data_IF_292995487083
#
_entry.id   IF_292995487083
#
_cell.length_a   1.000
_cell.length_b   1.000
_cell.length_c   1.000
_cell.angle_alpha   90.00
_cell.angle_beta   90.00
_cell.angle_gamma   90.00
#
_symmetry.space_group_name_H-M   'P 1'
#
loop_
_entity.id
_entity.type
_entity.pdbx_description
1 polymer ?
#
# COMPACT_ATOMS: atom_id res chain seq x y z
N UNK A 1 -59.21 60.04 3.07
CA UNK A 1 -58.72 61.24 2.37
C UNK A 1 -58.44 60.76 1.48
N UNK A 2 -58.95 61.50 0.31
CA UNK A 2 -58.72 61.86 -1.00
C UNK A 2 -59.63 61.07 -2.03
N UNK A 3 -60.59 61.83 -2.82
CA UNK A 3 -60.94 62.59 -3.77
C UNK A 3 -60.12 61.95 -4.76
N UNK A 4 -60.49 61.52 -6.10
CA UNK A 4 -61.86 62.46 -6.50
C UNK A 4 -62.05 61.80 -7.85
N UNK A 5 -63.18 61.87 -8.49
CA UNK A 5 -63.88 61.78 -9.77
C UNK A 5 -63.36 61.11 -11.03
N UNK A 6 -64.52 59.87 -11.26
CA UNK A 6 -64.94 59.95 -12.71
C UNK A 6 -65.88 60.65 -13.39
N UNK A 7 -66.10 61.51 -13.93
CA UNK A 7 -66.77 62.33 -14.44
C UNK A 7 -67.25 61.78 -15.96
N UNK A 8 -68.35 60.93 -15.98
CA UNK A 8 -69.36 61.44 -17.25
C UNK A 8 -68.37 62.49 -18.66
N UNK A 9 -68.68 61.98 -19.92
CA UNK A 9 -70.17 61.37 -20.56
C UNK A 9 -69.95 61.86 -22.19
N UNK A 10 -70.45 61.10 -22.86
CA UNK A 10 -70.99 61.48 -24.02
C UNK A 10 -69.80 61.93 -25.36
N UNK A 11 -69.85 61.06 -26.33
CA UNK A 11 -70.46 61.43 -27.99
C UNK A 11 -69.76 62.71 -29.01
N UNK A 12 -69.58 62.02 -30.25
CA UNK A 12 -69.20 62.52 -31.79
C UNK A 12 -68.33 63.76 -31.57
N UNK A 13 -67.55 63.35 -31.56
CA UNK A 13 -67.00 64.33 -33.28
C UNK A 13 -65.75 62.86 -34.10
N UNK A 14 -66.59 62.68 -35.15
CA UNK A 14 -66.09 62.62 -36.35
C UNK A 14 -65.34 62.58 -36.66
N UNK A 15 -63.99 62.79 -36.71
CA UNK A 15 -62.49 63.27 -37.03
C UNK A 15 -62.30 62.19 -38.32
N UNK A 16 -62.55 62.46 -39.48
CA UNK A 16 -62.07 61.76 -40.50
C UNK A 16 -60.37 62.47 -40.57
N UNK A 17 -59.41 61.48 -40.69
CA UNK A 17 -58.30 61.69 -41.26
C UNK A 17 -56.76 61.64 -40.47
N UNK A 18 -57.01 60.21 -39.80
CA UNK A 18 -55.34 59.75 -39.86
C UNK A 18 -55.48 58.23 -40.09
N UNK A 19 -56.11 57.63 -40.69
CA UNK A 19 -54.87 56.43 -41.06
C UNK A 19 -53.51 56.23 -41.71
N UNK A 20 -52.99 56.38 -40.84
CA UNK A 20 -51.09 56.40 -40.80
C UNK A 20 -51.07 54.99 -40.40
N UNK A 21 -50.93 54.22 -41.40
CA UNK A 21 -49.85 52.97 -41.18
C UNK A 21 -48.52 53.54 -40.32
N UNK A 22 -48.54 53.22 -39.58
CA UNK A 22 -47.20 53.35 -38.68
C UNK A 22 -46.42 52.28 -39.45
N UNK A 23 -45.01 53.01 -40.06
CA UNK A 23 -44.12 52.05 -40.20
C UNK A 23 -43.79 51.49 -39.45
N UNK A 24 -43.61 49.82 -39.05
CA UNK A 24 -42.55 49.66 -38.06
C UNK A 24 -41.51 49.00 -38.65
N UNK A 25 -40.56 50.25 -37.98
CA UNK A 25 -39.17 50.49 -38.37
C UNK A 25 -38.28 48.82 -36.96
N UNK A 26 -38.11 48.29 -37.63
CA UNK A 26 -37.16 46.97 -36.62
C UNK A 26 -35.72 47.39 -36.53
N UNK A 27 -35.30 47.20 -35.76
CA UNK A 27 -33.72 47.08 -35.37
C UNK A 27 -33.05 46.48 -36.67
N UNK A 28 -32.16 47.15 -37.17
CA UNK A 28 -31.25 46.51 -38.28
C UNK A 28 -30.48 45.14 -37.78
N UNK A 29 -30.40 44.51 -36.75
CA UNK A 29 -30.25 43.27 -36.40
C UNK A 29 -31.16 42.21 -37.00
N UNK A 30 -32.30 43.01 -36.06
CA UNK A 30 -33.59 42.06 -36.14
C UNK A 30 -33.63 41.37 -37.65
N UNK A 31 -33.92 42.40 -38.74
CA UNK A 31 -34.28 42.22 -40.13
C UNK A 31 -33.46 41.47 -40.98
N UNK A 32 -31.40 41.66 -40.26
CA UNK A 32 -30.88 40.95 -41.17
C UNK A 32 -30.82 39.06 -40.35
N UNK A 33 -31.55 38.86 -39.60
CA UNK A 33 -31.77 37.25 -38.54
C UNK A 33 -33.05 37.23 -39.72
N UNK A 34 -33.85 38.01 -39.87
CA UNK A 34 -35.34 37.95 -40.29
C UNK A 34 -35.21 37.27 -42.08
N UNK A 35 -34.06 38.18 -42.88
CA UNK A 35 -34.14 38.15 -43.99
C UNK A 35 -32.83 36.80 -44.52
N UNK A 36 -32.29 36.27 -43.36
CA UNK A 36 -31.41 35.07 -43.38
C UNK A 36 -32.57 33.64 -43.05
N UNK A 37 -33.35 33.87 -42.35
CA UNK A 37 -34.56 33.03 -42.04
C UNK A 37 -35.39 32.45 -42.90
N UNK A 38 -36.15 33.79 -43.34
CA UNK A 38 -36.72 33.52 -44.52
C UNK A 38 -36.63 34.86 -45.67
N UNK A 39 -35.90 34.11 -46.50
CA UNK A 39 -35.41 34.77 -47.95
C UNK A 39 -36.87 35.08 -48.78
N UNK A 40 -37.83 35.85 -48.86
CA UNK A 40 -38.33 36.39 -49.35
C UNK A 40 -38.25 36.89 -50.69
N UNK A 41 -38.61 36.64 -51.81
CA UNK A 41 -38.35 37.03 -53.31
C UNK A 41 -39.58 38.24 -53.81
N UNK A 42 -40.47 38.20 -52.94
CA UNK A 42 -41.73 39.21 -53.09
C UNK A 42 -41.15 40.36 -52.66
N UNK A 43 -41.37 41.83 -54.26
CA UNK A 43 -40.92 43.14 -53.71
C UNK A 43 -41.38 43.54 -52.70
N UNK A 44 -42.69 43.01 -52.42
CA UNK A 44 -43.80 43.86 -51.56
C UNK A 44 -43.30 43.46 -49.87
N UNK A 45 -42.15 42.79 -49.91
CA UNK A 45 -41.17 42.28 -48.27
C UNK A 45 -39.94 43.10 -48.42
N UNK A 46 -39.89 44.34 -49.88
CA UNK A 46 -38.46 44.91 -49.13
C UNK A 46 -38.56 46.39 -48.64
N UNK A 47 -37.97 46.61 -47.96
CA UNK A 47 -37.50 47.90 -46.32
C UNK A 47 -37.63 48.66 -47.10
N UNK A 48 -37.18 49.11 -48.71
CA UNK A 48 -38.18 50.19 -49.48
C UNK A 48 -38.48 50.22 -50.11
N UNK A 49 -39.55 49.45 -50.02
CA UNK A 49 -41.12 49.52 -50.85
C UNK A 49 -41.76 50.57 -51.43
N UNK A 50 -41.34 50.60 -52.63
CA UNK A 50 -42.28 52.32 -52.91
C UNK A 50 -43.33 51.69 -53.78
N UNK A 51 -44.92 51.75 -53.00
CA UNK A 51 -45.91 51.53 -53.70
C UNK A 51 -46.06 51.76 -55.19
N UNK A 52 -45.89 53.78 -55.46
CA UNK A 52 -45.71 54.08 -56.60
C UNK A 52 -44.97 53.68 -58.07
N UNK A 53 -43.80 53.43 -57.41
CA UNK A 53 -43.07 52.31 -58.28
C UNK A 53 -43.05 51.26 -58.87
N UNK A 54 -43.90 50.57 -57.51
CA UNK A 54 -44.23 49.19 -57.73
C UNK A 54 -46.01 49.17 -58.72
N UNK A 55 -46.66 49.90 -58.66
CA UNK A 55 -47.93 50.59 -59.13
C UNK A 55 -47.54 50.57 -60.76
N UNK A 56 -46.36 51.57 -60.92
CA UNK A 56 -46.21 52.24 -62.05
C UNK A 56 -45.29 50.93 -62.99
N UNK A 57 -44.71 49.65 -62.21
CA UNK A 57 -44.24 49.33 -63.26
C UNK A 57 -45.32 47.61 -63.44
N UNK A 58 -46.45 47.54 -62.51
CA UNK A 58 -47.68 46.86 -63.02
C UNK A 58 -48.29 47.29 -64.27
N UNK A 59 -48.64 48.68 -64.18
CA UNK A 59 -49.31 49.53 -65.05
C UNK A 59 -48.60 50.62 -65.89
N UNK A 60 -47.61 49.91 -66.74
CA UNK A 60 -46.66 50.97 -67.26
C UNK A 60 -47.17 51.92 -68.63
N UNK A 61 -48.37 51.54 -69.08
CA UNK A 61 -48.80 52.55 -70.01
C UNK A 61 -50.64 52.53 -70.02
N UNK A 62 -51.44 53.52 -70.44
CA UNK A 62 -52.22 53.78 -70.57
C UNK A 62 -53.55 52.70 -70.81
N UNK A 63 -52.78 51.64 -71.56
CA UNK A 63 -53.48 50.43 -72.14
C UNK A 63 -53.52 49.22 -71.01
N UNK A 64 -52.54 49.40 -70.37
CA UNK A 64 -52.23 48.15 -69.50
C UNK A 64 -53.67 48.14 -68.14
N UNK A 65 -54.15 49.35 -68.37
CA UNK A 65 -55.01 49.87 -67.13
C UNK A 65 -56.89 48.96 -67.68
N UNK A 66 -56.14 48.39 -68.22
CA UNK A 66 -57.65 47.58 -69.07
C UNK A 66 -57.68 46.04 -68.00
N UNK A 67 -56.36 46.00 -67.64
CA UNK A 67 -56.61 44.60 -66.48
C UNK A 67 -56.69 44.81 -64.98
N UNK A 68 -56.97 46.12 -64.37
CA UNK A 68 -57.02 46.13 -63.68
C UNK A 68 -57.94 45.72 -62.68
N UNK A 69 -59.05 45.10 -63.04
CA UNK A 69 -59.90 44.00 -61.87
C UNK A 69 -59.55 42.66 -61.80
N UNK A 70 -58.31 42.37 -62.71
CA UNK A 70 -57.79 41.39 -62.92
C UNK A 70 -56.60 41.19 -61.76
N UNK A 71 -55.36 41.93 -61.55
CA UNK A 71 -54.57 42.29 -60.71
C UNK A 71 -55.20 42.46 -59.17
N UNK A 72 -56.27 43.37 -59.47
CA UNK A 72 -56.92 43.19 -57.97
C UNK A 72 -57.73 42.39 -57.59
N UNK A 73 -58.08 41.19 -58.26
CA UNK A 73 -59.07 39.89 -58.02
C UNK A 73 -57.85 38.74 -57.28
N UNK A 74 -56.38 38.83 -58.19
CA UNK A 74 -55.17 38.81 -57.58
C UNK A 74 -54.94 38.86 -56.51
N UNK A 75 -53.98 40.28 -56.16
CA UNK A 75 -54.04 40.61 -54.92
C UNK A 75 -55.35 40.50 -53.52
N UNK A 76 -56.22 40.47 -53.96
CA UNK A 76 -57.22 39.70 -53.22
C UNK A 76 -57.82 38.38 -52.66
N UNK A 77 -57.10 37.52 -53.95
CA UNK A 77 -56.60 36.28 -53.30
C UNK A 77 -55.64 35.98 -52.84
N UNK A 78 -54.35 36.74 -52.57
CA UNK A 78 -53.36 37.05 -51.88
C UNK A 78 -53.54 37.11 -50.76
N UNK A 79 -54.19 38.21 -50.44
CA UNK A 79 -54.50 38.61 -49.04
C UNK A 79 -55.52 37.91 -48.25
N UNK A 80 -56.47 37.13 -48.92
CA UNK A 80 -57.20 35.79 -48.39
C UNK A 80 -56.32 34.31 -48.03
N UNK A 81 -55.02 34.13 -48.96
CA UNK A 81 -54.21 32.90 -48.79
C UNK A 81 -53.77 33.56 -47.52
N UNK A 82 -52.88 34.62 -47.36
CA UNK A 82 -51.90 35.34 -46.27
C UNK A 82 -52.49 35.01 -44.57
N UNK A 83 -53.87 35.39 -45.01
CA UNK A 83 -54.68 35.67 -43.54
C UNK A 83 -55.23 34.28 -43.50
N UNK A 84 -55.60 32.89 -43.53
CA UNK A 84 -55.31 32.17 -43.66
C UNK A 84 -54.43 31.04 -43.23
N UNK A 85 -52.99 31.58 -43.55
CA UNK A 85 -51.57 30.97 -43.35
C UNK A 85 -51.26 31.32 -42.07
N UNK A 86 -51.29 32.65 -41.87
CA UNK A 86 -50.89 33.54 -40.18
C UNK A 86 -52.08 32.67 -39.69
N UNK A 87 -53.56 32.42 -39.81
CA UNK A 87 -54.06 31.70 -38.71
C UNK A 87 -53.62 30.82 -38.35
N UNK A 88 -53.19 29.54 -39.56
CA UNK A 88 -53.05 28.63 -39.28
C UNK A 88 -51.04 28.37 -38.40
N UNK A 89 -50.30 29.28 -38.94
CA UNK A 89 -48.75 29.33 -37.83
C UNK A 89 -49.63 29.96 -36.49
N UNK A 90 -50.56 30.69 -36.27
CA UNK A 90 -50.58 31.88 -34.64
C UNK A 90 -51.18 29.92 -33.54
N UNK A 91 -52.52 29.10 -34.61
CA UNK A 91 -52.80 28.45 -33.84
C UNK A 91 -51.57 27.23 -33.52
N UNK A 92 -50.95 26.40 -34.72
CA UNK A 92 -49.73 26.32 -34.24
C UNK A 92 -48.45 26.70 -33.14
N UNK A 93 -48.41 27.65 -33.70
CA UNK A 93 -47.55 28.05 -32.22
C UNK A 93 -48.22 28.33 -30.97
N UNK A 94 -49.82 28.25 -30.70
CA UNK A 94 -50.07 28.49 -29.62
C UNK A 94 -50.36 27.25 -28.75
N UNK A 95 -50.46 26.35 -29.76
CA UNK A 95 -49.90 24.35 -29.34
C UNK A 95 -48.64 23.89 -28.71
N UNK A 96 -47.89 24.78 -29.52
CA UNK A 96 -46.51 23.89 -29.54
C UNK A 96 -46.01 25.15 -28.25
N UNK A 97 -46.46 26.32 -27.47
CA UNK A 97 -45.87 26.74 -26.27
C UNK A 97 -46.77 25.91 -25.58
N UNK A 98 -47.95 25.57 -25.10
CA UNK A 98 -48.13 24.91 -24.33
C UNK A 98 -47.68 23.62 -23.92
N UNK A 99 -47.07 23.04 -24.81
CA UNK A 99 -46.72 21.82 -24.87
C UNK A 99 -45.10 21.64 -24.50
N UNK A 100 -44.44 23.12 -24.86
CA UNK A 100 -43.50 23.27 -24.60
C UNK A 100 -43.24 23.80 -23.05
N UNK A 101 -43.52 24.02 -22.63
CA UNK A 101 -44.44 24.39 -21.03
C UNK A 101 -44.03 23.15 -20.08
N UNK A 102 -45.28 22.23 -20.37
CA UNK A 102 -45.45 21.52 -20.07
C UNK A 102 -43.97 20.15 -19.53
N UNK A 103 -43.92 20.42 -20.86
CA UNK A 103 -42.28 19.63 -20.72
C UNK A 103 -41.07 20.33 -20.18
N UNK A 104 -40.68 21.42 -19.97
CA UNK A 104 -40.19 22.22 -18.97
C UNK A 104 -40.07 21.62 -17.92
N UNK A 105 -41.65 22.65 -17.41
CA UNK A 105 -42.23 21.77 -16.24
C UNK A 105 -42.25 20.36 -15.51
N UNK A 106 -42.36 19.29 -16.76
CA UNK A 106 -42.06 18.03 -16.40
C UNK A 106 -40.59 17.97 -16.23
N UNK A 107 -39.59 18.22 -17.42
CA UNK A 107 -37.99 18.30 -16.75
C UNK A 107 -37.54 18.91 -15.17
N UNK A 108 -38.36 19.89 -14.87
CA UNK A 108 -37.71 20.65 -13.83
C UNK A 108 -38.33 19.90 -12.58
N UNK A 109 -39.66 19.09 -12.37
CA UNK A 109 -39.70 18.39 -11.71
C UNK A 109 -39.58 16.97 -11.37
N UNK A 110 -38.28 16.64 -12.90
CA UNK A 110 -37.67 15.40 -12.91
C UNK A 110 -36.50 15.64 -12.33
N UNK A 111 -35.85 16.68 -12.40
CA UNK A 111 -34.55 17.35 -11.96
C UNK A 111 -34.59 17.52 -10.30
N UNK A 112 -35.99 17.97 -9.70
CA UNK A 112 -36.11 18.10 -8.27
C UNK A 112 -36.07 16.75 -8.33
N UNK A 113 -36.83 15.86 -8.36
CA UNK A 113 -36.62 14.65 -7.89
C UNK A 113 -35.25 14.15 -8.07
N UNK A 114 -34.66 14.17 -8.78
CA UNK A 114 -33.27 13.19 -9.04
C UNK A 114 -32.42 14.16 -7.57
N UNK A 115 -32.51 15.31 -7.53
CA UNK A 115 -31.52 16.17 -6.23
C UNK A 115 -32.28 15.45 -5.11
N UNK A 116 -33.26 15.36 -5.19
CA UNK A 116 -33.91 14.74 -3.88
C UNK A 116 -33.09 12.78 -3.35
N UNK A 117 -32.96 11.99 -4.72
CA UNK A 117 -32.71 11.02 -4.44
C UNK A 117 -30.81 11.13 -4.49
N UNK A 118 -30.23 12.07 -5.32
CA UNK A 118 -28.99 11.91 -5.17
C UNK A 118 -28.66 12.90 -3.66
N UNK A 119 -29.60 12.87 -2.99
CA UNK A 119 -29.34 13.49 -1.44
C UNK A 119 -29.43 12.23 -0.69
N UNK A 120 -31.00 11.33 -0.95
CA UNK A 120 -31.03 10.12 0.37
C UNK A 120 -29.65 9.29 -0.32
N UNK A 121 -28.99 9.15 -1.27
CA UNK A 121 -28.11 8.31 -2.05
C UNK A 121 -26.80 8.77 -0.99
N UNK A 122 -26.49 9.71 -0.66
CA UNK A 122 -25.54 10.27 -0.37
C UNK A 122 -25.09 10.54 1.24
N UNK A 123 -26.57 10.56 1.56
CA UNK A 123 -27.08 10.36 3.48
C UNK A 123 -26.70 8.93 3.72
N UNK A 124 -27.02 7.89 2.62
CA UNK A 124 -26.92 6.70 2.52
C UNK A 124 -25.67 6.42 3.55
N UNK A 125 -24.79 7.00 1.79
CA UNK A 125 -23.42 6.72 1.59
C UNK A 125 -22.76 6.81 3.06
N UNK A 126 -22.72 8.50 3.25
CA UNK A 126 -22.23 8.88 4.71
C UNK A 126 -22.64 7.78 5.88
N UNK A 127 -23.75 7.76 6.04
CA UNK A 127 -23.97 6.53 6.79
C UNK A 127 -23.36 4.94 6.68
N UNK A 128 -23.31 4.75 5.47
CA UNK A 128 -22.45 3.11 5.26
C UNK A 128 -20.84 3.73 5.58
N UNK A 129 -20.05 4.96 5.57
CA UNK A 129 -18.79 5.19 5.88
C UNK A 129 -18.82 5.46 7.50
N UNK A 130 -19.62 5.58 8.09
CA UNK A 130 -19.66 5.93 9.32
C UNK A 130 -19.86 4.51 9.70
N UNK A 131 -20.52 3.76 10.00
CA UNK A 131 -20.93 2.02 10.24
C UNK A 131 -19.13 1.25 9.97
N UNK A 132 -18.49 1.49 8.64
CA UNK A 132 -17.44 0.73 8.29
C UNK A 132 -16.35 1.61 9.04
N UNK A 133 -16.38 2.49 9.16
CA UNK A 133 -14.88 3.28 10.16
C UNK A 133 -15.25 2.51 11.57
N UNK A 134 -16.32 2.49 12.13
CA UNK A 134 -17.12 2.06 13.34
C UNK A 134 -16.47 0.53 13.82
N UNK A 135 -16.88 -0.42 12.13
CA UNK A 135 -16.26 -1.94 12.12
C UNK A 135 -14.76 -1.85 12.13
N UNK A 136 -14.04 -1.13 10.86
CA UNK A 136 -12.72 -1.01 10.61
C UNK A 136 -12.38 -0.86 12.40
N UNK A 137 -12.91 0.11 13.22
CA UNK A 137 -11.98 0.51 14.24
C UNK A 137 -11.59 -0.27 15.71
N UNK A 138 -12.57 -1.21 15.42
CA UNK A 138 -13.17 -2.21 16.50
C UNK A 138 -11.99 -3.58 16.34
N UNK A 139 -12.14 -3.64 14.85
CA UNK A 139 -10.97 -5.16 14.61
C UNK A 139 -9.53 -4.47 14.57
N UNK A 140 -9.01 -3.27 14.55
CA UNK A 140 -7.77 -2.54 14.69
C UNK A 140 -7.37 -3.08 15.94
N UNK A 141 -8.57 -2.66 17.08
CA UNK A 141 -8.58 -2.94 18.63
C UNK A 141 -8.29 -4.45 18.86
N UNK A 142 -9.16 -5.34 18.07
CA UNK A 142 -8.86 -6.57 18.14
C UNK A 142 -7.62 -7.36 17.55
N UNK A 143 -6.85 -6.78 16.19
CA UNK A 143 -5.30 -7.21 16.19
C UNK A 143 -4.62 -6.74 16.83
N UNK A 144 -4.09 -5.66 17.65
CA UNK A 144 -3.67 -5.03 18.96
C UNK A 144 -4.04 -6.05 19.76
N UNK A 145 -5.05 -6.77 20.39
CA UNK A 145 -5.30 -6.89 21.30
C UNK A 145 -4.74 -8.55 21.00
N UNK A 146 -5.11 -9.07 20.19
CA UNK A 146 -4.60 -10.79 19.67
C UNK A 146 -3.10 -10.51 19.40
N UNK A 147 -2.28 -9.33 18.91
CA UNK A 147 -0.81 -9.63 18.64
C UNK A 147 -0.65 -9.08 20.32
N UNK A 148 -0.69 -8.56 21.11
CA UNK A 148 -0.16 -8.45 22.50
C UNK A 148 -0.70 -9.82 22.88
N UNK A 149 -1.80 -10.37 23.16
CA UNK A 149 -2.00 -11.88 23.99
C UNK A 149 -1.04 -12.81 23.04
N UNK A 150 -0.71 -12.71 21.84
CA UNK A 150 0.33 -13.30 21.41
C UNK A 150 1.61 -13.67 22.05
N UNK A 151 2.07 -12.17 22.15
CA UNK A 151 3.17 -12.23 22.23
C UNK A 151 3.60 -12.24 23.71
N UNK A 152 2.55 -12.07 24.71
CA UNK A 152 2.46 -12.88 26.14
C UNK A 152 2.87 -14.02 26.02
N UNK A 153 1.54 -14.60 25.31
CA UNK A 153 1.71 -16.16 25.08
C UNK A 153 2.84 -16.57 25.05
N UNK A 154 3.60 -16.09 24.06
CA UNK A 154 5.28 -16.35 23.74
C UNK A 154 6.20 -16.25 24.46
N UNK A 155 6.03 -14.57 24.77
CA UNK A 155 6.99 -14.85 26.13
C UNK A 155 7.02 -15.65 26.98
N UNK A 156 5.76 -16.06 28.04
CA UNK A 156 5.28 -16.15 29.11
C UNK A 156 6.62 -18.04 28.25
N UNK A 157 5.63 -18.69 27.60
CA UNK A 157 6.70 -20.06 26.89
C UNK A 157 7.75 -20.06 26.95
N UNK A 158 8.89 -19.11 26.23
CA UNK A 158 10.12 -18.57 26.46
C UNK A 158 10.56 -19.00 28.08
N UNK A 159 9.94 -17.96 28.87
CA UNK A 159 10.42 -18.12 29.95
C UNK A 159 10.32 -19.33 30.70
N UNK A 160 9.23 -20.04 30.67
CA UNK A 160 9.04 -21.14 30.88
C UNK A 160 10.33 -22.44 30.48
N UNK A 161 10.22 -22.00 28.85
CA UNK A 161 11.37 -23.08 28.57
C UNK A 161 12.92 -22.72 29.75
N UNK A 162 13.05 -21.71 29.53
CA UNK A 162 14.18 -21.15 30.10
C UNK A 162 14.33 -21.78 31.44
N UNK A 163 13.58 -21.16 32.33
CA UNK A 163 13.70 -21.91 33.75
C UNK A 163 13.63 -23.67 33.66
N UNK A 164 13.36 -23.90 33.19
CA UNK A 164 13.12 -25.73 32.90
C UNK A 164 14.36 -26.22 31.92
N UNK A 165 15.02 -25.43 31.08
CA UNK A 165 15.84 -25.42 30.81
C UNK A 165 17.09 -25.48 31.73
N UNK A 166 17.53 -24.45 31.99
CA UNK A 166 18.27 -24.28 33.19
C UNK A 166 18.34 -25.19 34.25
N UNK A 167 17.48 -26.04 35.20
CA UNK A 167 16.96 -26.65 35.44
C UNK A 167 17.40 -28.48 35.26
N UNK A 168 17.15 -28.16 33.99
CA UNK A 168 17.65 -29.80 33.26
C UNK A 168 18.90 -29.81 32.81
N UNK A 169 19.72 -28.75 32.41
CA UNK A 169 21.09 -28.14 32.11
C UNK A 169 22.03 -28.40 33.93
N UNK A 170 21.31 -28.08 34.75
CA UNK A 170 21.92 -28.15 35.88
C UNK A 170 21.94 -29.90 36.62
N UNK A 171 21.15 -30.40 36.57
CA UNK A 171 20.79 -31.89 36.42
C UNK A 171 21.51 -32.96 35.82
N UNK A 172 22.05 -32.08 34.46
CA UNK A 172 22.56 -33.05 33.45
C UNK A 172 23.89 -32.44 34.09
N UNK A 173 24.27 -31.77 34.15
CA UNK A 173 25.68 -31.50 34.39
C UNK A 173 26.08 -32.38 35.70
N UNK A 174 25.33 -32.57 36.69
CA UNK A 174 25.63 -33.21 37.91
C UNK A 174 25.32 -34.88 37.31
N UNK A 175 25.06 -35.20 36.10
CA UNK A 175 25.08 -36.37 35.71
C UNK A 175 26.29 -36.65 34.85
N UNK A 176 26.36 -36.05 34.51
CA UNK A 176 27.69 -35.56 33.24
C UNK A 176 27.56 -36.00 31.92
N UNK A 177 26.08 -36.04 31.80
CA UNK A 177 25.83 -36.00 30.34
C UNK A 177 25.42 -35.33 29.54
N UNK A 178 26.90 -35.04 28.88
CA UNK A 178 27.53 -34.11 27.52
C UNK A 178 26.27 -34.32 26.69
N UNK A 179 25.77 -34.96 25.99
CA UNK A 179 24.90 -35.59 25.05
C UNK A 179 23.68 -34.40 24.95
N UNK A 180 23.23 -34.41 26.18
CA UNK A 180 21.76 -33.74 26.72
C UNK A 180 22.52 -32.10 27.24
N UNK A 181 23.69 -32.05 27.10
CA UNK A 181 23.83 -30.58 27.61
C UNK A 181 23.95 -29.82 26.32
N UNK A 182 24.60 -30.66 25.43
CA UNK A 182 24.79 -29.74 23.88
C UNK A 182 23.11 -29.70 23.39
N UNK A 183 22.24 -30.54 23.48
CA UNK A 183 20.88 -30.00 22.80
C UNK A 183 20.09 -29.47 23.72
N UNK A 184 20.31 -28.95 25.11
CA UNK A 184 19.69 -28.23 25.85
C UNK A 184 20.28 -26.69 25.81
N UNK A 185 21.55 -26.61 25.43
CA UNK A 185 22.23 -24.93 26.00
C UNK A 185 21.92 -24.64 24.73
N UNK A 186 21.78 -24.87 23.59
CA UNK A 186 21.99 -24.11 22.39
C UNK A 186 20.18 -23.42 22.11
N UNK A 187 18.70 -24.24 22.36
CA UNK A 187 17.89 -23.29 22.77
C UNK A 187 17.79 -22.13 23.93
N UNK A 188 18.59 -22.51 24.86
CA UNK A 188 18.61 -21.71 26.12
C UNK A 188 19.25 -20.40 26.21
N UNK A 189 20.41 -20.55 25.32
CA UNK A 189 20.96 -19.16 24.76
C UNK A 189 19.92 -18.72 23.88
N UNK A 190 19.86 -19.23 22.80
CA UNK A 190 19.01 -19.01 22.15
C UNK A 190 17.62 -17.88 22.28
N UNK A 191 16.75 -18.59 23.23
CA UNK A 191 15.16 -17.80 23.80
C UNK A 191 16.18 -16.78 25.33
N UNK A 192 17.71 -17.51 25.13
CA UNK A 192 18.33 -15.42 26.39
C UNK A 192 18.49 -14.61 25.71
N UNK A 193 18.98 -14.72 24.28
CA UNK A 193 18.88 -13.81 23.33
C UNK A 193 17.72 -13.12 23.10
N UNK A 194 15.89 -13.32 22.83
CA UNK A 194 15.62 -12.82 22.43
C UNK A 194 15.00 -12.08 24.05
N UNK A 195 15.81 -12.30 25.23
CA UNK A 195 14.83 -12.01 26.12
C UNK A 195 16.12 -10.55 26.73
N UNK A 196 17.23 -10.13 25.60
CA UNK A 196 18.17 -9.00 25.88
C UNK A 196 17.26 -7.99 25.70
N UNK A 197 16.26 -7.35 25.30
CA UNK A 197 15.49 -6.35 25.93
C UNK A 197 14.56 -6.07 26.71
N UNK A 198 14.50 -6.76 28.08
CA UNK A 198 13.75 -7.13 29.19
C UNK A 198 14.75 -7.16 30.26
N UNK A 199 16.39 -7.15 30.05
CA UNK A 199 17.78 -7.61 30.85
C UNK A 199 17.00 -6.72 32.20
N UNK A 200 16.48 -5.93 32.01
CA UNK A 200 16.31 -3.87 32.98
C UNK A 200 15.35 -5.24 34.13
N UNK A 201 14.58 -5.97 33.99
CA UNK A 201 13.94 -6.86 34.90
C UNK A 201 14.69 -7.50 35.77
N UNK A 202 14.98 -7.41 36.88
CA UNK A 202 15.56 -8.47 37.53
C UNK A 202 15.80 -9.62 37.80
N UNK A 203 14.41 -10.37 37.40
CA UNK A 203 14.48 -11.73 37.52
C UNK A 203 15.29 -12.57 36.21
N UNK A 204 15.00 -11.41 35.24
CA UNK A 204 15.30 -11.76 34.12
C UNK A 204 17.05 -11.55 33.55
N UNK A 205 17.61 -10.99 34.88
CA UNK A 205 18.86 -10.54 34.56
C UNK A 205 19.51 -11.66 35.66
N UNK A 206 18.72 -12.01 36.88
CA UNK A 206 19.28 -13.22 37.37
C UNK A 206 19.39 -14.61 36.61
N UNK A 207 18.41 -14.98 36.03
CA UNK A 207 17.75 -16.15 35.15
C UNK A 207 19.33 -15.96 33.97
N UNK A 208 19.63 -14.89 33.40
CA UNK A 208 20.71 -14.20 32.67
C UNK A 208 21.70 -14.98 32.98
N UNK A 209 22.15 -14.48 34.52
CA UNK A 209 23.33 -14.61 35.30
C UNK A 209 23.54 -15.84 35.69
N UNK A 210 22.76 -16.85 36.49
CA UNK A 210 22.45 -18.18 36.28
C UNK A 210 22.81 -18.95 35.01
N UNK A 211 22.55 -18.32 33.80
CA UNK A 211 22.73 -19.23 32.46
C UNK A 211 24.02 -19.19 32.58
N UNK A 212 24.65 -18.00 32.29
CA UNK A 212 26.11 -17.68 32.04
C UNK A 212 27.32 -18.36 33.14
N UNK A 213 26.54 -18.22 34.70
CA UNK A 213 27.22 -19.11 35.36
C UNK A 213 27.38 -20.21 35.28
N UNK A 214 26.05 -21.40 34.82
CA UNK A 214 26.48 -22.67 34.49
C UNK A 214 27.14 -22.83 32.94
N UNK A 215 27.32 -21.78 32.11
CA UNK A 215 27.81 -22.08 31.09
C UNK A 215 29.19 -22.01 31.55
N UNK A 216 30.37 -20.79 32.23
CA UNK A 216 31.22 -21.02 32.77
C UNK A 216 31.49 -22.74 33.40
N UNK A 217 30.64 -22.79 34.23
CA UNK A 217 30.72 -24.33 34.69
C UNK A 217 30.86 -25.57 33.95
N UNK A 218 30.13 -25.59 33.01
CA UNK A 218 30.46 -26.50 31.92
C UNK A 218 31.40 -26.46 31.17
N UNK A 219 31.97 -25.27 30.90
CA UNK A 219 33.06 -24.41 30.38
C UNK A 219 34.44 -25.12 31.05
N UNK A 220 34.58 -25.21 32.32
CA UNK A 220 35.86 -25.47 33.23
C UNK A 220 35.70 -26.88 33.33
N UNK A 221 34.33 -27.64 33.60
CA UNK A 221 34.32 -29.38 33.74
C UNK A 221 34.43 -30.05 32.30
N UNK A 222 34.20 -29.34 30.91
CA UNK A 222 34.65 -30.07 29.80
C UNK A 222 36.01 -29.67 29.75
N UNK A 223 36.71 -28.53 29.96
CA UNK A 223 38.03 -28.58 29.68
C UNK A 223 38.82 -29.75 31.27
N UNK A 224 38.21 -29.52 32.01
CA UNK A 224 38.95 -30.66 33.14
C UNK A 224 38.82 -32.31 32.57
N UNK A 225 37.71 -32.22 31.72
CA UNK A 225 37.27 -33.95 31.31
C UNK A 225 38.19 -33.94 30.03
N UNK A 226 38.79 -32.80 29.25
CA UNK A 226 39.45 -32.97 27.82
C UNK A 226 41.04 -33.22 28.82
N UNK A 227 41.49 -32.70 29.33
CA UNK A 227 42.73 -33.24 29.53
C UNK A 227 42.37 -34.48 31.23
N UNK A 228 41.59 -34.80 31.41
CA UNK A 228 41.61 -35.59 32.46
C UNK A 228 41.52 -37.24 31.23
N UNK A 229 41.20 -36.68 29.97
CA UNK A 229 40.95 -37.63 28.87
C UNK A 229 42.67 -38.19 28.48
N UNK A 230 43.15 -37.28 28.18
CA UNK A 230 44.81 -36.97 27.49
C UNK A 230 45.71 -37.12 28.54
N UNK A 231 45.45 -36.83 29.87
CA UNK A 231 46.24 -37.09 30.82
C UNK A 231 46.33 -37.99 31.92
N UNK A 232 45.09 -38.67 31.84
CA UNK A 232 44.79 -39.79 32.75
C UNK A 232 45.21 -40.90 33.01
N UNK A 233 45.33 -41.83 33.60
CA UNK A 233 45.89 -43.05 33.95
C UNK A 233 44.99 -44.12 32.43
N UNK A 234 44.35 -43.53 31.55
CA UNK A 234 43.74 -44.30 31.15
C UNK A 234 44.57 -43.88 29.49
N UNK A 235 45.00 -42.40 29.37
CA UNK A 235 45.91 -41.65 27.82
C UNK A 235 46.37 -42.58 27.45
N UNK A 236 47.36 -43.90 28.05
CA UNK A 236 47.39 -45.15 26.50
C UNK A 236 46.86 -45.53 26.04
N UNK A 237 45.84 -46.04 25.99
CA UNK A 237 44.55 -46.93 25.46
C UNK A 237 43.06 -46.07 25.58
N UNK A 238 43.33 -44.84 25.01
CA UNK A 238 42.51 -43.61 24.48
C UNK A 238 41.32 -44.38 23.16
N UNK A 239 40.55 -45.25 23.45
CA UNK A 239 39.66 -45.72 22.39
C UNK A 239 38.37 -44.30 22.15
N UNK A 240 38.12 -44.29 20.83
CA UNK A 240 37.44 -43.63 20.57
C UNK A 240 35.87 -43.64 21.38
N UNK A 241 35.63 -42.83 22.46
CA UNK A 241 34.20 -43.21 23.32
C UNK A 241 32.90 -41.83 23.31
N UNK A 242 32.23 -42.73 22.92
CA UNK A 242 30.38 -41.95 22.56
C UNK A 242 30.88 -40.46 23.49
N UNK A 243 31.13 -40.26 24.50
CA UNK A 243 31.77 -40.00 25.53
C UNK A 243 32.42 -38.74 25.44
N UNK A 244 33.59 -38.87 24.61
CA UNK A 244 34.40 -37.16 24.44
C UNK A 244 34.03 -36.54 23.28
N UNK A 245 33.33 -37.79 22.17
CA UNK A 245 32.15 -36.82 20.58
C UNK A 245 31.39 -35.74 21.15
N UNK A 246 30.39 -36.39 22.28
CA UNK A 246 29.66 -35.72 22.69
C UNK A 246 30.23 -34.05 23.68
N UNK A 247 31.69 -34.26 24.20
CA UNK A 247 32.63 -33.38 25.03
C UNK A 247 32.65 -32.28 23.83
N UNK A 248 33.38 -32.60 22.82
CA UNK A 248 33.76 -31.98 21.68
C UNK A 248 32.33 -31.38 21.02
N UNK A 249 30.75 -31.93 21.04
CA UNK A 249 29.62 -31.18 20.35
C UNK A 249 29.51 -29.83 21.95
N UNK A 250 29.60 -29.80 22.91
CA UNK A 250 29.19 -29.08 23.54
C UNK A 250 30.33 -27.81 23.52
N UNK A 251 31.50 -28.65 22.96
CA UNK A 251 32.77 -27.07 23.04
C UNK A 251 32.09 -26.21 21.74
N UNK A 252 31.80 -27.17 20.47
CA UNK A 252 31.16 -26.46 19.22
C UNK A 252 30.00 -25.75 19.65
N UNK A 253 29.36 -26.01 20.76
CA UNK A 253 28.03 -25.02 21.02
C UNK A 253 28.34 -23.92 22.05
N UNK A 254 29.38 -23.96 22.82
CA UNK A 254 29.58 -22.76 23.81
C UNK A 254 29.98 -21.59 23.17
N UNK A 255 31.53 -22.06 22.61
CA UNK A 255 32.27 -20.81 22.17
C UNK A 255 33.46 -21.52 21.13
N UNK A 256 33.77 -20.97 19.76
CA UNK A 256 34.60 -21.32 19.07
C UNK A 256 35.67 -21.00 19.78
N UNK A 257 36.11 -20.10 20.65
CA UNK A 257 37.18 -19.48 21.21
C UNK A 257 37.47 -20.86 22.03
N UNK A 258 36.78 -21.58 23.02
CA UNK A 258 37.08 -22.64 23.70
C UNK A 258 37.65 -23.76 22.92
N UNK A 259 37.19 -24.05 21.72
CA UNK A 259 38.17 -25.34 20.96
C UNK A 259 39.24 -24.84 20.64
N UNK A 260 39.45 -23.15 20.48
CA UNK A 260 40.79 -23.01 19.90
C UNK A 260 41.78 -22.97 21.01
N UNK A 261 41.22 -23.08 22.37
CA UNK A 261 41.62 -23.17 23.62
C UNK A 261 42.51 -24.68 23.93
N UNK A 262 41.74 -25.33 23.58
CA UNK A 262 41.67 -26.83 24.22
C UNK A 262 42.80 -27.31 22.98
N UNK A 263 42.68 -27.13 21.56
CA UNK A 263 43.38 -27.29 20.62
C UNK A 263 45.04 -26.39 20.87
N UNK A 264 44.89 -25.82 21.39
CA UNK A 264 46.28 -25.29 21.73
C UNK A 264 47.06 -25.81 23.18
N UNK A 265 45.96 -26.17 23.85
CA UNK A 265 46.50 -27.04 25.52
C UNK A 265 46.93 -28.10 24.46
N UNK A 266 46.06 -28.87 24.12
CA UNK A 266 46.76 -30.08 23.50
C UNK A 266 47.51 -30.23 22.50
N UNK A 267 47.88 -29.23 21.48
CA UNK A 267 49.20 -29.42 20.62
C UNK A 267 50.47 -28.99 21.65
N UNK A 268 50.13 -28.05 22.79
CA UNK A 268 51.50 -27.58 23.75
C UNK A 268 51.73 -28.78 24.39
N UNK A 269 50.43 -29.47 24.81
CA UNK A 269 51.15 -30.68 25.62
C UNK A 269 51.82 -31.76 24.74
N UNK A 270 51.63 -32.10 23.34
CA UNK A 270 52.09 -33.09 23.15
C UNK A 270 53.58 -32.47 22.37
N UNK A 271 53.82 -30.83 22.02
CA UNK A 271 55.01 -30.15 21.98
C UNK A 271 55.93 -30.49 23.16
N UNK A 272 55.51 -30.49 24.00
CA UNK A 272 56.14 -30.47 25.44
C UNK A 272 57.44 -31.06 25.00
N UNK A 273 57.23 -32.18 24.92
CA UNK A 273 58.94 -33.14 24.54
C UNK A 273 59.44 -32.80 23.44
N UNK A 274 59.12 -31.94 22.35
CA UNK A 274 59.76 -31.32 21.43
C UNK A 274 60.59 -30.22 21.90
N UNK A 275 59.81 -29.47 22.71
CA UNK A 275 60.41 -28.20 23.35
C UNK A 275 61.18 -28.46 24.51
N UNK A 276 61.61 -29.50 25.10
CA UNK A 276 62.29 -29.82 26.08
C UNK A 276 63.81 -30.36 24.91
N UNK A 277 63.25 -31.13 24.22
CA UNK A 277 64.64 -32.07 23.69
C UNK A 277 65.34 -30.99 22.37
N UNK A 278 64.97 -29.54 22.19
CA UNK A 278 65.60 -28.87 21.27
C UNK A 278 65.44 -27.01 22.10
N UNK A 279 65.35 -27.23 23.66
CA UNK A 279 65.33 -25.77 23.84
C UNK A 279 67.07 -25.06 23.45
N UNK A 280 67.16 -23.82 23.62
CA UNK A 280 68.46 -22.92 23.06
C UNK A 280 69.32 -23.73 24.09
N UNK A 281 69.29 -24.41 25.22
CA UNK A 281 70.47 -24.27 25.55
C UNK A 281 71.29 -26.45 25.81
N UNK A 282 70.39 -26.78 25.18
CA UNK A 282 70.66 -28.40 24.25
C UNK A 282 71.39 -28.24 22.53
N UNK A 283 72.63 -29.30 22.90
CA UNK A 283 73.47 -29.01 21.70
C UNK A 283 72.76 -29.84 20.52
N UNK A 284 71.52 -30.26 20.35
CA UNK A 284 70.38 -31.03 19.15
C UNK A 284 69.79 -29.72 18.59
N UNK A 285 69.26 -28.42 18.93
CA UNK A 285 69.13 -27.16 18.81
C UNK A 285 69.57 -26.27 17.53
N UNK A 286 71.46 -27.03 17.15
CA UNK A 286 71.76 -25.90 15.93
C UNK A 286 71.02 -26.82 15.02
N UNK A 287 70.85 -25.74 13.78
CA UNK A 287 70.52 -26.25 12.26
C UNK A 287 70.97 -27.14 11.64
N UNK A 288 72.42 -27.83 12.10
CA UNK A 288 73.26 -28.59 11.60
C UNK A 288 72.14 -30.14 11.67
N UNK A 289 71.42 -30.33 12.84
CA UNK A 289 70.86 -31.42 13.36
C UNK A 289 69.07 -31.38 12.69
N UNK A 290 68.71 -30.68 11.90
CA UNK A 290 67.77 -29.84 11.06
C UNK A 290 66.91 -31.97 10.72
N UNK A 291 67.94 -32.88 10.21
CA UNK A 291 67.19 -33.71 9.80
C UNK A 291 66.30 -34.70 11.14
N UNK A 292 67.55 -34.69 12.30
CA UNK A 292 66.85 -35.89 13.46
C UNK A 292 65.03 -34.73 13.87
N UNK A 293 65.35 -33.10 13.68
CA UNK A 293 63.99 -32.39 14.11
C UNK A 293 62.94 -33.37 13.52
N UNK A 294 63.08 -33.44 11.87
CA UNK A 294 61.98 -33.58 10.81
C UNK A 294 61.81 -34.95 11.92
N UNK A 295 62.84 -35.93 11.55
CA UNK A 295 62.39 -37.19 12.06
C UNK A 295 61.89 -37.51 12.77
N UNK A 296 61.63 -36.81 14.07
CA UNK A 296 61.37 -36.80 15.24
C UNK A 296 59.84 -36.32 15.16
N UNK A 297 59.57 -35.25 14.36
CA UNK A 297 57.87 -34.59 14.14
C UNK A 297 57.65 -35.90 13.33
N UNK A 298 57.86 -36.42 12.20
CA UNK A 298 57.85 -37.77 11.15
C UNK A 298 57.25 -38.56 12.49
N UNK A 299 57.94 -39.20 13.27
CA UNK A 299 57.60 -40.27 14.39
C UNK A 299 56.25 -40.06 14.90
N UNK A 300 56.47 -38.37 15.51
CA UNK A 300 55.09 -38.16 16.30
C UNK A 300 53.84 -37.95 15.46
N UNK A 301 53.78 -37.00 14.51
CA UNK A 301 52.59 -37.38 13.26
C UNK A 301 52.28 -38.85 13.33
N UNK A 302 53.03 -39.90 12.94
CA UNK A 302 52.10 -41.41 12.85
C UNK A 302 51.61 -41.18 13.84
N UNK A 303 52.32 -41.87 14.81
CA UNK A 303 51.73 -41.49 16.24
C UNK A 303 50.29 -41.35 16.79
N UNK A 304 50.85 -39.93 15.73
CA UNK A 304 49.42 -38.90 16.32
C UNK A 304 48.29 -39.44 15.52
N UNK A 305 48.42 -40.06 14.34
CA UNK A 305 47.60 -40.07 13.30
C UNK A 305 46.48 -41.67 13.83
N UNK A 306 47.78 -42.69 14.40
CA UNK A 306 47.50 -43.91 14.63
C UNK A 306 46.32 -43.87 16.22
N UNK A 307 46.75 -42.77 16.67
CA UNK A 307 45.81 -43.17 18.23
C UNK A 307 45.02 -41.63 18.15
N UNK A 308 45.12 -40.83 17.37
CA UNK A 308 44.01 -39.49 17.68
C UNK A 308 43.10 -39.26 16.60
N UNK A 309 43.82 -39.86 15.40
CA UNK A 309 42.41 -39.53 13.92
C UNK A 309 41.36 -39.66 14.07
N UNK A 310 40.69 -40.45 14.87
CA UNK A 310 39.06 -40.42 14.95
C UNK A 310 38.64 -40.08 16.16
N UNK A 311 39.33 -39.62 16.96
CA UNK A 311 38.82 -38.66 18.28
C UNK A 311 38.10 -36.82 18.30
N UNK A 312 38.81 -36.38 17.35
CA UNK A 312 38.38 -35.12 17.18
C UNK A 312 37.42 -35.12 16.24
N UNK A 313 36.25 -34.49 16.06
CA UNK A 313 35.27 -34.23 14.45
C UNK A 313 36.42 -33.67 13.86
N UNK A 314 35.55 -34.20 12.41
CA UNK A 314 36.61 -33.65 10.91
C UNK A 314 36.62 -32.32 11.00
N UNK A 315 35.48 -31.66 11.12
CA UNK A 315 35.64 -29.57 11.39
C UNK A 315 36.47 -29.01 12.26
N UNK A 316 37.27 -29.83 12.90
CA UNK A 316 38.57 -29.65 13.78
C UNK A 316 39.65 -29.40 12.97
N UNK A 317 40.09 -29.64 11.71
CA UNK A 317 40.92 -30.02 11.28
C UNK A 317 42.32 -30.40 11.84
N UNK A 318 42.19 -31.15 12.96
CA UNK A 318 43.27 -32.29 13.56
C UNK A 318 43.68 -32.94 12.37
N UNK A 319 43.23 -33.21 11.43
CA UNK A 319 43.26 -34.67 11.02
C UNK A 319 44.53 -34.54 9.71
N UNK A 320 45.44 -35.21 9.44
CA UNK A 320 46.50 -34.88 8.40
C UNK A 320 45.71 -35.14 6.95
N UNK A 321 45.73 -34.50 5.90
CA UNK A 321 44.80 -34.68 4.34
C UNK A 321 45.60 -35.17 3.65
#
# INVERSE_FOLDING_TARGET
>A
MATTNGADVDDDTFDADDDRYDTLVLPADVQKVIDQILPSTDEIDRVDFNPVDYINQLFPTEQSLANIDEVIGSVKSKIRALDTDIRFTIRGHSDTEIDEHKALEEAQNSILLLFQQMREIKDKADKSEEMVKEITRDIKQLDVAKKNLTTSITTLNHLQMLIEGIDKIEAAIKKKSYGDIANLLHPVISVLEHFQPYINIPQIQELSTNVKELTAQITVQVRKECEDAFNGPNAKNFTPNQHFLDVCKIIDVIDPKLRLEVINWFLKTHLSEYTILYQESQELTWLDKIDRRHAWLKRALVEYDEKYSRIFPVHWEMVER
#
